data_IF_283214953746
#
_entry.id   IF_283214953746
#
_cell.length_a   1.000
_cell.length_b   1.000
_cell.length_c   1.000
_cell.angle_alpha   90.00
_cell.angle_beta   90.00
_cell.angle_gamma   90.00
#
_symmetry.space_group_name_H-M   'P 1'
#
loop_
_entity.id
_entity.type
_entity.pdbx_description
1 polymer ?
#
# COMPACT_ATOMS: atom_id res chain seq x y z
N UNK A 1 20.88 -3.24 7.59
CA UNK A 1 19.97 -2.93 8.47
C UNK A 1 18.87 -4.19 7.94
N UNK A 2 18.19 -5.03 8.57
CA UNK A 2 17.85 -6.10 8.54
C UNK A 2 16.25 -5.89 8.24
N UNK A 3 14.94 -5.89 7.48
CA UNK A 3 14.02 -5.86 7.35
C UNK A 3 13.06 -6.26 8.82
N UNK A 4 13.66 -7.34 9.36
CA UNK A 4 12.93 -7.27 10.57
C UNK A 4 13.28 -6.37 12.09
N UNK A 5 14.72 -5.68 11.51
CA UNK A 5 14.78 -4.18 12.04
C UNK A 5 13.55 -3.58 12.76
N UNK A 6 12.16 -3.90 11.96
CA UNK A 6 10.85 -3.21 11.68
C UNK A 6 10.32 -3.88 12.44
N UNK A 7 9.13 -2.82 12.79
CA UNK A 7 7.88 -3.62 13.66
C UNK A 7 7.17 -4.80 13.13
N UNK A 8 6.90 -5.37 12.95
CA UNK A 8 6.07 -6.75 13.04
C UNK A 8 4.70 -5.88 13.02
N UNK A 9 3.71 -5.62 11.60
CA UNK A 9 2.25 -5.49 11.76
C UNK A 9 0.98 -6.01 12.97
N UNK A 10 0.91 -7.12 12.37
CA UNK A 10 0.48 -8.31 13.33
C UNK A 10 0.46 -8.78 14.41
N UNK A 11 1.88 -8.44 15.11
CA UNK A 11 2.09 -8.69 16.61
C UNK A 11 1.93 -7.23 17.01
N UNK A 12 1.73 -5.87 16.55
CA UNK A 12 1.56 -4.83 17.30
C UNK A 12 -0.03 -4.11 16.88
N UNK A 13 -0.81 -4.79 16.10
CA UNK A 13 -2.05 -4.91 16.35
C UNK A 13 -2.48 -6.36 15.41
N UNK A 14 -2.95 -7.13 16.01
CA UNK A 14 -3.86 -8.04 15.56
C UNK A 14 -5.22 -8.04 14.66
N UNK A 15 -5.73 -7.27 14.99
CA UNK A 15 -6.89 -6.26 14.22
C UNK A 15 -6.44 -6.35 13.02
N UNK A 16 -5.42 -5.87 12.68
CA UNK A 16 -4.78 -5.63 10.99
C UNK A 16 -4.56 -6.66 10.31
N UNK A 17 -5.47 -6.76 9.07
CA UNK A 17 -4.86 -8.27 8.50
C UNK A 17 -3.92 -7.87 7.39
N UNK A 18 -3.01 -8.79 7.69
CA UNK A 18 -2.13 -8.89 6.19
C UNK A 18 -1.80 -10.17 5.30
N UNK A 19 -2.13 -9.74 4.22
CA UNK A 19 -2.06 -10.56 3.17
C UNK A 19 -1.13 -9.94 1.94
N UNK A 20 0.18 -10.64 2.19
CA UNK A 20 1.40 -9.94 1.31
C UNK A 20 0.86 -10.37 -0.37
N UNK A 21 0.46 -9.59 -0.65
CA UNK A 21 0.58 -9.98 -2.13
C UNK A 21 1.65 -10.72 -3.35
N UNK A 22 2.57 -10.23 -2.96
CA UNK A 22 3.98 -10.70 -3.50
C UNK A 22 4.46 -11.63 -2.66
N UNK A 23 3.86 -12.56 -2.16
CA UNK A 23 4.10 -13.93 -1.62
C UNK A 23 3.15 -15.09 -2.96
N UNK A 24 2.65 -14.48 -3.60
CA UNK A 24 1.59 -15.25 -4.66
C UNK A 24 2.31 -14.50 -6.19
N UNK A 25 1.84 -15.39 -7.35
CA UNK A 25 2.52 -14.75 -8.63
C UNK A 25 1.16 -14.24 -9.09
N UNK A 26 -0.02 -14.34 -8.35
CA UNK A 26 -1.26 -12.83 -9.15
C UNK A 26 -1.07 -11.60 -8.39
N UNK A 27 -0.07 -11.22 -9.17
CA UNK A 27 0.35 -9.62 -9.48
C UNK A 27 0.88 -9.48 -10.27
N UNK A 28 0.88 -7.66 -10.14
CA UNK A 28 1.91 -7.67 -11.98
C UNK A 28 2.55 -8.06 -12.70
N UNK A 29 3.53 -8.69 -11.83
CA UNK A 29 4.76 -9.66 -12.58
C UNK A 29 4.52 -10.67 -12.88
N UNK A 30 3.73 -11.56 -12.03
CA UNK A 30 3.21 -12.68 -12.62
C UNK A 30 3.63 -13.97 -11.87
N UNK A 31 4.96 -13.21 -10.90
CA UNK A 31 5.42 -14.37 -10.26
C UNK A 31 5.65 -14.36 -8.86
N UNK A 32 6.59 -15.03 -7.67
CA UNK A 32 6.52 -15.05 -6.22
C UNK A 32 7.79 -14.48 -6.29
N UNK A 33 7.80 -13.09 -5.40
CA UNK A 33 8.28 -11.83 -5.04
C UNK A 33 9.20 -12.00 -3.54
N UNK A 34 8.19 -12.71 -2.84
CA UNK A 34 8.37 -12.63 -1.30
C UNK A 34 8.72 -14.21 -1.29
N UNK A 35 9.33 -14.88 -1.28
CA UNK A 35 10.30 -16.11 -1.10
C UNK A 35 10.17 -16.60 0.55
N UNK A 36 10.75 -15.57 1.06
CA UNK A 36 11.00 -15.75 2.46
C UNK A 36 10.65 -14.74 3.41
N UNK A 37 9.98 -14.19 2.93
CA UNK A 37 9.07 -12.99 3.43
C UNK A 37 7.54 -13.13 3.50
N UNK A 38 6.80 -13.68 4.89
CA UNK A 38 5.27 -13.70 4.79
C UNK A 38 4.79 -12.84 6.01
N UNK A 39 5.90 -11.83 6.69
CA UNK A 39 5.18 -10.66 7.56
C UNK A 39 5.38 -9.49 7.08
N UNK A 40 4.78 -8.77 7.49
CA UNK A 40 4.21 -7.22 6.69
C UNK A 40 5.15 -6.33 8.07
N UNK A 41 6.17 -5.80 7.57
CA UNK A 41 6.84 -4.99 8.36
C UNK A 41 6.83 -3.51 8.40
N UNK A 42 6.85 -2.79 9.08
CA UNK A 42 6.80 -1.20 8.86
C UNK A 42 7.78 0.00 9.90
N UNK A 43 8.69 0.38 9.49
CA UNK A 43 9.19 1.71 10.32
C UNK A 43 8.20 1.95 11.72
N UNK A 44 9.13 2.12 12.72
CA UNK A 44 7.97 2.31 13.96
C UNK A 44 7.21 3.47 13.80
N UNK A 45 7.68 4.49 13.07
CA UNK A 45 7.02 5.51 12.82
C UNK A 45 5.91 5.93 11.97
N UNK A 46 5.75 4.48 10.76
CA UNK A 46 4.55 4.83 10.17
C UNK A 46 3.75 3.82 10.91
N UNK A 47 4.50 2.82 11.82
CA UNK A 47 3.58 2.03 12.36
C UNK A 47 2.72 2.65 13.42
N UNK A 48 2.87 3.63 13.82
CA UNK A 48 2.59 4.23 15.23
C UNK A 48 1.30 5.18 14.13
N UNK A 49 1.45 5.79 13.25
CA UNK A 49 0.54 6.19 12.50
C UNK A 49 -0.81 5.02 11.51
N UNK A 50 -0.58 3.85 10.85
CA UNK A 50 -1.00 2.69 10.97
C UNK A 50 -2.15 2.06 12.22
N UNK A 51 -1.78 2.28 13.23
CA UNK A 51 -2.33 1.80 14.85
C UNK A 51 -3.63 3.18 14.30
N UNK A 52 -3.37 4.56 14.82
CA UNK A 52 -4.25 5.32 14.41
C UNK A 52 -5.47 5.46 13.29
N UNK A 53 -4.77 4.41 12.04
CA UNK A 53 -5.69 4.46 11.05
C UNK A 53 -6.28 3.45 11.25
N UNK A 54 -6.24 2.47 12.03
CA UNK A 54 -6.92 1.36 12.34
C UNK A 54 -8.25 1.73 13.56
N UNK A 55 -7.31 2.48 14.26
CA UNK A 55 -8.12 2.90 15.29
C UNK A 55 -9.74 4.10 14.92
N UNK A 56 -8.80 4.92 14.23
CA UNK A 56 -9.67 5.51 13.57
C UNK A 56 -11.23 5.28 12.50
N UNK A 57 -10.03 3.88 11.92
CA UNK A 57 -11.50 3.07 11.36
C UNK A 57 -12.41 1.85 12.07
N UNK A 58 -12.07 2.02 12.79
CA UNK A 58 -13.17 1.03 13.86
C UNK A 58 -13.75 1.82 14.58
N UNK A 59 -13.70 3.64 15.00
CA UNK A 59 -14.54 4.38 15.29
C UNK A 59 -15.68 4.48 14.72
N UNK A 60 -15.12 4.65 13.56
CA UNK A 60 -16.22 5.27 12.42
C UNK A 60 -17.22 4.21 12.15
N UNK A 61 -16.40 2.81 12.43
CA UNK A 61 -17.46 1.05 11.54
C UNK A 61 -16.38 0.08 12.42
N UNK A 62 -17.47 0.08 13.61
CA UNK A 62 -16.20 -1.14 14.51
C UNK A 62 -15.93 -2.74 13.91
N UNK A 63 -16.96 -2.95 12.91
CA UNK A 63 -16.59 -4.04 12.29
C UNK A 63 -15.38 -4.06 11.62
N UNK A 64 -14.93 -3.15 10.91
CA UNK A 64 -14.55 -3.07 9.49
C UNK A 64 -12.94 -3.16 10.14
N UNK A 65 -11.99 -3.64 9.48
CA UNK A 65 -10.91 -3.56 9.68
C UNK A 65 -9.80 -3.53 8.73
N UNK A 66 -8.46 -3.04 8.80
CA UNK A 66 -7.35 -2.66 7.77
C UNK A 66 -7.35 -3.91 7.02
N UNK A 67 -6.82 -3.96 5.79
CA UNK A 67 -5.65 -5.24 5.33
C UNK A 67 -4.60 -4.77 4.50
N UNK A 68 -3.55 -5.31 4.77
CA UNK A 68 -2.02 -4.77 4.18
C UNK A 68 -1.95 -5.57 3.18
N UNK A 69 -1.23 -5.33 1.90
CA UNK A 69 -1.34 -6.35 0.59
C UNK A 69 0.31 -6.08 0.68
N UNK A 70 0.99 -5.35 0.86
CA UNK A 70 2.69 -4.79 0.75
C UNK A 70 3.34 -3.65 1.95
N UNK A 71 4.39 -3.54 2.36
CA UNK A 71 4.92 -2.36 3.41
C UNK A 71 6.23 -2.62 3.25
N UNK A 72 7.01 -2.96 4.11
CA UNK A 72 8.50 -2.98 4.21
C UNK A 72 9.15 -4.00 2.90
N UNK A 73 9.92 -3.23 1.90
CA UNK A 73 9.92 -4.49 0.84
C UNK A 73 11.46 -3.49 0.21
N UNK A 74 12.14 -5.01 0.40
CA UNK A 74 13.27 -5.06 -0.07
C UNK A 74 13.67 -4.54 -1.24
N UNK A 75 15.03 -3.97 -1.43
CA UNK A 75 15.41 -3.23 -2.59
C UNK A 75 15.82 -4.52 -3.60
N UNK A 76 16.24 -5.61 -3.30
CA UNK A 76 16.37 -6.60 -3.75
C UNK A 76 14.97 -7.19 -4.65
N UNK A 77 14.09 -7.15 -3.74
CA UNK A 77 12.58 -7.39 -4.38
C UNK A 77 12.17 -6.14 -5.34
N UNK A 78 12.22 -4.83 -5.11
CA UNK A 78 12.39 -3.77 -5.89
C UNK A 78 12.87 -3.76 -7.11
N UNK A 79 14.36 -4.07 -6.92
CA UNK A 79 14.93 -4.24 -8.31
C UNK A 79 14.22 -6.01 -9.47
N UNK A 80 13.89 -6.49 -8.99
CA UNK A 80 12.97 -7.87 -9.54
C UNK A 80 11.58 -7.27 -10.77
N UNK A 81 10.91 -6.04 -9.50
CA UNK A 81 10.00 -5.55 -9.98
C UNK A 81 10.31 -4.35 -11.36
N UNK A 82 11.01 -3.77 -11.20
CA UNK A 82 11.54 -3.03 -11.99
C UNK A 82 11.85 -3.66 -13.07
N UNK A 83 12.58 -4.69 -13.19
CA UNK A 83 13.17 -5.44 -14.32
C UNK A 83 12.27 -6.32 -15.44
N UNK A 84 10.77 -6.11 -14.92
CA UNK A 84 9.62 -6.40 -15.49
C UNK A 84 8.87 -5.24 -16.15
N UNK A 85 9.06 -3.94 -15.82
CA UNK A 85 8.91 -2.67 -16.05
C UNK A 85 9.23 -2.12 -16.89
N UNK A 86 10.46 -1.94 -16.85
CA UNK A 86 11.69 -0.92 -17.39
C UNK A 86 11.42 -1.08 -19.02
N UNK A 87 11.67 -0.15 -19.65
CA UNK A 87 11.50 -0.43 -20.91
C UNK A 87 9.61 -0.77 -22.05
N UNK A 88 9.06 -0.16 -20.73
CA UNK A 88 7.34 -0.17 -20.67
C UNK A 88 6.91 1.02 -20.47
N UNK A 89 5.75 1.30 -20.98
CA UNK A 89 4.66 2.57 -20.31
C UNK A 89 4.40 2.45 -18.77
N UNK A 90 4.26 0.95 -18.10
CA UNK A 90 4.36 0.70 -16.65
C UNK A 90 5.04 1.07 -16.13
N UNK A 91 6.50 1.52 -16.54
CA UNK A 91 7.65 2.02 -15.37
C UNK A 91 7.30 3.13 -14.71
N UNK A 92 6.10 3.95 -14.66
CA UNK A 92 5.70 5.22 -14.21
C UNK A 92 5.16 4.09 -12.80
N UNK A 93 4.57 3.30 -12.47
CA UNK A 93 4.49 2.88 -11.59
C UNK A 93 5.32 1.92 -10.42
N UNK A 94 6.45 2.09 -11.13
CA UNK A 94 7.50 0.96 -10.44
C UNK A 94 8.47 2.13 -10.15
N UNK A 95 9.41 2.35 -8.91
CA UNK A 95 9.90 3.29 -8.07
C UNK A 95 11.42 2.61 -9.08
N UNK A 96 12.46 3.57 -9.59
CA UNK A 96 13.60 2.80 -9.79
C UNK A 96 14.45 2.72 -9.21
N UNK A 97 15.20 1.37 -8.63
CA UNK A 97 16.01 1.60 -7.83
C UNK A 97 17.04 1.98 -7.90
N UNK A 98 18.00 2.10 -8.72
CA UNK A 98 18.98 3.14 -8.81
C UNK A 98 18.91 4.82 -8.66
N UNK A 99 17.65 5.35 -8.27
CA UNK A 99 17.47 6.23 -8.14
C UNK A 99 16.85 5.86 -6.32
N UNK A 100 17.47 4.94 -5.74
CA UNK A 100 17.15 4.73 -3.82
C UNK A 100 15.42 4.19 -3.86
N UNK A 101 15.07 4.08 -4.72
CA UNK A 101 13.64 3.04 -4.64
C UNK A 101 12.63 3.80 -4.45
N UNK A 102 11.16 3.37 -3.88
CA UNK A 102 10.36 4.00 -3.27
C UNK A 102 10.32 3.65 -1.43
N UNK A 103 9.13 4.47 -1.15
CA UNK A 103 8.67 4.45 0.20
C UNK A 103 8.44 3.09 0.84
N UNK A 104 8.16 1.85 0.40
CA UNK A 104 8.18 1.05 1.25
C UNK A 104 9.70 -0.01 1.02
N UNK A 105 10.91 0.55 0.39
CA UNK A 105 12.12 0.38 0.51
C UNK A 105 12.58 0.79 1.91
N UNK A 106 12.36 1.85 2.48
CA UNK A 106 12.29 2.57 4.16
C UNK A 106 11.63 1.64 5.04
N UNK A 107 10.51 1.17 4.30
CA UNK A 107 9.56 0.70 5.32
C UNK A 107 8.43 1.99 5.54
N UNK A 108 8.07 2.59 5.20
CA UNK A 108 7.79 4.34 5.35
C UNK A 108 6.61 3.92 4.32
N UNK A 109 5.71 2.98 3.66
CA UNK A 109 4.61 3.08 2.78
C UNK A 109 4.00 1.64 3.21
N UNK A 110 2.72 1.73 3.04
CA UNK A 110 1.66 0.67 2.65
C UNK A 110 0.99 0.44 1.43
N UNK A 111 0.77 -0.04 0.86
CA UNK A 111 -0.49 -0.84 -0.08
C UNK A 111 -1.62 -1.30 0.90
N UNK A 112 -3.09 -0.99 0.59
CA UNK A 112 -3.66 -1.19 1.79
C UNK A 112 -5.09 -1.07 1.71
N UNK A 113 -6.48 -1.88 1.96
CA UNK A 113 -7.63 -1.53 1.72
C UNK A 113 -8.65 -1.40 3.17
N UNK A 114 -9.86 -1.85 3.20
CA UNK A 114 -10.02 -1.99 4.20
C UNK A 114 -11.45 -3.77 3.91
N UNK A 115 -11.41 -4.39 4.67
CA UNK A 115 -12.74 -5.21 5.25
C UNK A 115 -14.02 -4.89 5.34
N UNK A 116 -14.78 -5.43 5.28
CA UNK A 116 -16.32 -5.15 5.50
C UNK A 116 -16.35 -6.15 6.83
N UNK A 117 -17.87 -6.25 7.51
CA UNK A 117 -17.72 -7.04 9.12
C UNK A 117 -17.36 -8.67 8.26
N UNK A 118 -17.73 -9.33 7.50
CA UNK A 118 -17.86 -10.49 7.42
C UNK A 118 -16.23 -11.06 7.04
N UNK A 119 -15.06 -10.00 6.78
CA UNK A 119 -14.00 -10.41 6.30
C UNK A 119 -13.77 -10.19 4.65
N UNK A 120 -14.85 -9.42 4.06
CA UNK A 120 -14.46 -9.53 2.40
C UNK A 120 -14.03 -8.04 2.96
N UNK A 121 -13.07 -7.90 1.42
CA UNK A 121 -12.22 -6.59 0.64
C UNK A 121 -13.66 -5.67 0.54
N UNK A 122 -13.90 -4.70 1.04
CA UNK A 122 -14.69 -3.27 0.51
C UNK A 122 -14.23 -3.54 -1.15
N UNK A 123 -15.16 -3.09 -1.97
CA UNK A 123 -14.61 -3.31 -3.83
C UNK A 123 -14.53 -1.84 -3.74
N UNK A 124 -13.91 -1.40 -4.63
CA UNK A 124 -12.48 -0.22 -4.39
C UNK A 124 -12.60 -0.30 -6.09
N UNK A 125 -13.42 -0.79 -7.49
CA UNK A 125 -13.33 -0.24 -8.26
C UNK A 125 -11.94 -1.10 -9.32
N UNK A 126 -10.82 -1.10 -8.95
CA UNK A 126 -9.82 -2.06 -9.19
C UNK A 126 -9.70 -2.95 -8.30
N UNK A 127 -8.58 -3.92 -8.80
CA UNK A 127 -7.36 -4.77 -7.70
C UNK A 127 -6.87 -4.01 -7.23
N UNK A 128 -5.91 -4.01 -6.00
CA UNK A 128 -4.40 -3.34 -5.69
C UNK A 128 -3.60 -3.46 -7.01
N UNK A 129 -2.80 -3.00 -6.92
CA UNK A 129 -1.71 -3.89 -8.18
C UNK A 129 -2.17 -3.46 -9.62
N UNK A 130 -3.39 -2.65 -9.65
CA UNK A 130 -3.54 -2.61 -11.15
C UNK A 130 -3.12 -1.21 -11.31
N UNK A 131 -2.07 -1.51 -12.47
CA UNK A 131 -1.20 -0.30 -13.17
C UNK A 131 -1.78 0.27 -14.31
N UNK A 132 -3.24 1.38 -14.21
CA UNK A 132 -3.91 2.26 -15.06
C UNK A 132 -4.53 2.66 -14.95
N UNK A 133 -4.98 3.53 -15.56
CA UNK A 133 -5.41 5.60 -15.24
C UNK A 133 -6.69 4.77 -14.21
N UNK A 134 -7.35 4.05 -14.41
CA UNK A 134 -8.82 3.10 -13.51
C UNK A 134 -7.91 3.21 -11.74
N UNK A 135 -6.82 3.02 -11.43
CA UNK A 135 -6.21 3.49 -10.08
C UNK A 135 -6.26 5.05 -9.60
N UNK A 136 -6.04 5.67 -10.50
CA UNK A 136 -5.97 6.85 -10.31
C UNK A 136 -6.96 7.49 -9.37
N UNK A 137 -6.84 8.34 -8.16
CA UNK A 137 -7.99 9.35 -7.58
C UNK A 137 -7.94 10.10 -7.96
N UNK A 138 -7.41 10.79 -8.91
CA UNK A 138 -7.21 12.20 -9.21
C UNK A 138 -8.61 11.89 -10.71
N UNK A 139 -9.38 10.87 -11.29
CA UNK A 139 -10.52 11.12 -12.33
C UNK A 139 -11.00 10.35 -11.60
N UNK A 140 -11.58 10.39 -10.33
CA UNK A 140 -12.50 9.46 -9.59
C UNK A 140 -13.97 9.67 -9.79
N UNK A 141 -14.26 10.93 -10.41
CA UNK A 141 -15.46 11.35 -10.69
C UNK A 141 -15.62 11.34 -12.05
N UNK A 142 -14.64 11.30 -13.12
CA UNK A 142 -14.96 10.95 -14.98
C UNK A 142 -15.23 9.58 -14.37
N UNK A 143 -14.31 8.60 -14.05
CA UNK A 143 -14.64 7.21 -13.78
C UNK A 143 -16.06 6.73 -13.36
N UNK A 144 -16.69 7.47 -12.33
CA UNK A 144 -18.35 6.93 -12.34
C UNK A 144 -18.93 7.58 -13.10
N UNK A 145 -18.71 8.89 -13.61
CA UNK A 145 -19.66 9.36 -15.06
C UNK A 145 -19.71 8.41 -16.06
N UNK A 146 -18.46 8.10 -16.09
CA UNK A 146 -18.23 6.86 -17.69
C UNK A 146 -18.72 5.19 -17.23
N UNK A 147 -19.57 4.73 -15.95
CA UNK A 147 -19.92 3.92 -15.95
C UNK A 147 -18.69 2.75 -15.41
N UNK A 148 -17.48 3.18 -15.22
CA UNK A 148 -16.56 2.85 -14.81
C UNK A 148 -16.07 2.34 -13.81
N UNK A 149 -16.51 3.20 -12.72
CA UNK A 149 -16.66 3.10 -11.14
C UNK A 149 -18.22 3.22 -10.70
N UNK A 150 -18.46 2.13 -9.10
CA UNK A 150 -19.70 2.54 -8.79
C UNK A 150 -19.68 3.76 -7.69
N UNK A 151 -20.24 4.65 -7.33
CA UNK A 151 -20.36 5.77 -6.44
C UNK A 151 -20.32 4.84 -5.46
N UNK A 152 -20.43 3.66 -4.68
CA UNK A 152 -19.99 3.06 -3.23
C UNK A 152 -18.38 2.79 -3.55
N UNK A 153 -17.94 2.21 -5.06
CA UNK A 153 -16.55 2.11 -4.71
C UNK A 153 -15.66 3.39 -4.42
N UNK A 154 -16.29 4.19 -4.96
CA UNK A 154 -15.54 5.87 -4.87
C UNK A 154 -15.78 6.20 -3.54
N UNK A 155 -16.90 5.64 -2.90
CA UNK A 155 -17.49 6.25 -1.19
C UNK A 155 -16.44 5.47 -0.67
N UNK A 156 -15.74 4.00 -0.66
CA UNK A 156 -15.25 3.24 -0.08
C UNK A 156 -13.59 3.49 -0.34
N UNK A 157 -12.97 4.19 -1.63
CA UNK A 157 -11.57 4.53 -1.85
C UNK A 157 -11.41 6.38 -0.68
N UNK A 158 -12.41 7.05 -1.36
CA UNK A 158 -12.76 8.12 -0.22
C UNK A 158 -12.68 7.58 1.31
N UNK A 159 -13.24 6.79 1.67
CA UNK A 159 -13.35 6.40 3.52
C UNK A 159 -11.57 6.20 3.69
N UNK A 160 -10.98 5.13 3.20
CA UNK A 160 -9.58 4.75 2.87
C UNK A 160 -9.03 5.86 2.98
N UNK A 161 -9.20 6.78 2.17
CA UNK A 161 -8.03 8.07 2.40
C UNK A 161 -8.40 9.00 3.47
N UNK A 162 -9.67 9.07 3.94
CA UNK A 162 -10.06 10.04 5.07
C UNK A 162 -9.44 9.03 6.25
N UNK A 163 -9.51 8.35 6.76
CA UNK A 163 -9.15 7.56 7.99
C UNK A 163 -7.38 7.41 7.33
N UNK A 164 -6.63 7.43 6.33
CA UNK A 164 -5.36 7.03 6.13
C UNK A 164 -4.36 8.48 6.41
N UNK A 165 -5.37 9.54 5.97
CA UNK A 165 -5.01 11.15 5.67
C UNK A 165 -5.04 11.40 7.85
N UNK A 166 -6.07 10.97 8.41
CA UNK A 166 -6.12 11.29 9.38
C UNK A 166 -4.84 10.92 10.70
N UNK A 167 -4.65 9.55 9.69
CA UNK A 167 -3.48 9.34 10.81
C UNK A 167 -1.87 9.89 10.12
N UNK A 168 -2.27 10.66 9.56
CA UNK A 168 -0.57 11.35 8.85
C UNK A 168 -0.47 11.23 7.59
N UNK A 169 -0.83 9.63 7.01
CA UNK A 169 -0.11 9.44 5.29
C UNK A 169 -0.66 10.30 4.84
N UNK A 170 0.11 10.15 3.62
CA UNK A 170 -0.68 10.85 2.26
C UNK A 170 -0.81 9.43 0.98
N UNK A 171 -1.78 9.91 0.46
CA UNK A 171 -2.10 9.39 -0.78
C UNK A 171 -1.48 9.55 -2.05
N UNK A 172 -0.91 8.11 -2.69
CA UNK A 172 -0.18 9.07 -3.97
C UNK A 172 -1.54 8.84 -4.98
N UNK A 173 -1.46 9.87 -6.05
CA UNK A 173 -2.38 10.38 -6.95
C UNK A 173 -2.69 9.38 -7.98
N UNK A 174 -1.79 8.08 -8.83
CA UNK A 174 -1.81 7.16 -9.24
C UNK A 174 -2.08 6.25 -8.61
N UNK A 175 -2.40 6.20 -7.53
CA UNK A 175 -2.96 4.44 -6.92
C UNK A 175 -3.46 4.62 -5.67
N UNK A 176 -4.83 4.19 -5.64
CA UNK A 176 -6.05 4.29 -4.48
C UNK A 176 -5.48 3.43 -3.33
N UNK A 177 -4.41 2.57 -3.49
CA UNK A 177 -4.39 1.77 -2.29
C UNK A 177 -2.85 1.90 -1.16
N UNK A 178 -2.12 3.06 -2.32
CA UNK A 178 -0.91 3.28 -1.84
C UNK A 178 -0.64 4.77 -0.99
N UNK A 179 -0.14 4.07 0.41
CA UNK A 179 -0.20 5.27 0.90
C UNK A 179 1.45 5.64 1.77
N UNK A 180 1.90 6.60 2.04
CA UNK A 180 3.31 7.37 2.13
C UNK A 180 3.55 7.89 3.43
N UNK A 181 4.06 7.48 4.43
CA UNK A 181 4.47 8.04 5.72
C UNK A 181 4.67 9.78 5.24
N UNK A 182 5.86 9.63 4.67
CA UNK A 182 6.70 11.29 4.50
C UNK A 182 6.93 11.29 3.20
N UNK A 183 7.40 12.73 2.86
CA UNK A 183 7.87 12.97 1.47
C UNK A 183 9.13 11.84 1.32
N UNK A 184 9.50 11.28 -0.02
CA UNK A 184 10.49 10.60 -0.30
C UNK A 184 12.23 11.56 -0.11
N UNK A 185 11.88 12.89 0.02
CA UNK A 185 13.27 13.77 0.08
C UNK A 185 13.49 13.38 1.92
N UNK A 186 12.26 13.61 2.49
CA UNK A 186 12.49 13.08 4.07
C UNK A 186 12.96 11.77 4.27
N UNK A 187 12.37 10.92 3.56
CA UNK A 187 12.62 9.28 3.70
C UNK A 187 14.30 9.18 3.48
N UNK A 188 15.24 9.68 2.25
CA UNK A 188 16.38 9.55 1.93
C UNK A 188 17.35 10.55 2.97
N UNK A 189 16.94 11.59 3.64
CA UNK A 189 17.51 12.19 4.76
C UNK A 189 17.61 11.48 6.06
N UNK A 190 16.24 10.75 6.47
CA UNK A 190 16.09 10.33 7.72
C UNK A 190 16.14 9.19 7.97
N UNK A 191 16.01 8.25 6.77
CA UNK A 191 15.52 6.94 6.93
C UNK A 191 16.77 6.06 6.11
N UNK A 192 17.16 4.57 6.62
CA UNK A 192 17.84 3.79 5.80
C UNK A 192 17.07 3.08 5.15
N UNK A 193 17.64 2.40 4.02
CA UNK A 193 16.88 1.81 3.10
C UNK A 193 17.18 0.05 3.82
N UNK A 194 16.27 -0.59 3.45
CA UNK A 194 16.17 -1.91 3.50
C UNK A 194 16.59 -2.75 2.18
N UNK A 195 18.34 -3.42 2.53
CA UNK A 195 18.81 -4.15 1.38
C UNK A 195 18.00 -4.98 0.48
#
# INVERSE_FOLDING_TARGET
>A
MCIRDRVNIAEADSSIIVDLMYTRADNFTGKVLYEDLHEAYLHPDAMKGLLLAQQELKKRYPGRRLIVYDAARPMSVQQKMWNVVKGTSKYIYVSNPARGGGLHNYGLAVDISILDEAGNPLPMGTKVDHLGPEAHITNEAALVQSGKMTKQEQANRQLLRSVMRTAGFRALPSEWWHFNWCSRQEAKQKYKVIP
#
